data_IF_098028779819
#
_entry.id   IF_098028779819
#
_cell.length_a   1.000
_cell.length_b   1.000
_cell.length_c   1.000
_cell.angle_alpha   90.00
_cell.angle_beta   90.00
_cell.angle_gamma   90.00
#
_symmetry.space_group_name_H-M   'P 1'
#
loop_
_entity.id
_entity.type
_entity.pdbx_description
1 polymer ?
#
# COMPACT_ATOMS: atom_id res chain seq x y z
N UNK A 1 25.83 -17.32 -10.72
CA UNK A 1 24.79 -15.75 -12.03
C UNK A 1 23.61 -16.51 -12.15
N UNK A 2 22.98 -17.80 -11.60
CA UNK A 2 21.75 -18.49 -12.00
C UNK A 2 20.63 -18.28 -10.87
N UNK A 3 20.70 -17.38 -9.67
CA UNK A 3 19.72 -17.41 -8.46
C UNK A 3 19.31 -16.19 -9.00
N UNK A 4 19.36 -15.06 -10.00
CA UNK A 4 18.81 -13.66 -9.72
C UNK A 4 17.35 -13.66 -10.74
N UNK A 5 17.11 -14.62 -11.40
CA UNK A 5 16.15 -14.84 -12.21
C UNK A 5 14.94 -15.45 -11.79
N UNK A 6 14.81 -16.10 -10.66
CA UNK A 6 13.92 -16.87 -9.69
C UNK A 6 13.85 -15.73 -8.76
N UNK A 7 14.18 -15.27 -8.18
CA UNK A 7 13.98 -13.95 -7.12
C UNK A 7 13.06 -12.65 -7.74
N UNK A 8 13.49 -12.41 -8.89
CA UNK A 8 12.88 -11.06 -9.84
C UNK A 8 11.27 -11.64 -10.35
N UNK A 9 11.49 -12.81 -11.16
CA UNK A 9 9.96 -13.93 -11.25
C UNK A 9 9.56 -13.72 -9.76
N UNK A 10 9.79 -13.94 -8.92
CA UNK A 10 8.93 -13.77 -7.88
C UNK A 10 8.19 -12.96 -7.25
N UNK A 11 8.77 -12.12 -7.52
CA UNK A 11 8.22 -10.68 -7.22
C UNK A 11 7.58 -10.17 -7.62
N UNK A 12 7.92 -10.27 -9.66
CA UNK A 12 6.68 -10.03 -10.15
C UNK A 12 5.27 -11.36 -10.29
N UNK A 13 5.58 -12.40 -10.32
CA UNK A 13 4.87 -13.14 -10.00
C UNK A 13 3.73 -12.90 -9.15
N UNK A 14 3.82 -12.50 -8.00
CA UNK A 14 3.17 -12.09 -6.92
C UNK A 14 1.96 -10.77 -7.90
N UNK A 15 2.90 -10.11 -7.78
CA UNK A 15 1.82 -8.78 -8.71
C UNK A 15 1.23 -9.14 -10.09
N UNK A 16 1.47 -10.17 -10.85
CA UNK A 16 1.35 -10.90 -12.01
C UNK A 16 -0.24 -11.85 -11.67
N UNK A 17 -0.16 -12.62 -10.75
CA UNK A 17 -0.98 -13.15 -10.02
C UNK A 17 -2.16 -12.55 -9.62
N UNK A 18 -1.86 -11.32 -8.47
CA UNK A 18 -3.01 -10.26 -8.48
C UNK A 18 -3.48 -9.56 -9.57
N UNK A 19 -2.36 -8.94 -11.08
CA UNK A 19 -3.03 -8.39 -11.81
C UNK A 19 -4.31 -9.69 -12.62
N UNK A 20 -3.75 -10.92 -12.75
CA UNK A 20 -4.51 -11.85 -13.53
C UNK A 20 -5.87 -12.29 -12.84
N UNK A 21 -5.32 -12.76 -11.14
CA UNK A 21 -6.96 -12.76 -10.99
C UNK A 21 -8.07 -11.38 -10.87
N UNK A 22 -7.71 -10.15 -10.36
CA UNK A 22 -8.25 -9.40 -11.17
C UNK A 22 -8.47 -9.02 -12.27
N UNK A 23 -8.37 -9.58 -13.48
CA UNK A 23 -8.62 -9.77 -15.00
C UNK A 23 -9.55 -10.48 -14.87
N UNK A 24 -9.48 -11.81 -14.45
CA UNK A 24 -10.24 -13.20 -14.24
C UNK A 24 -11.33 -12.85 -13.54
N UNK A 25 -11.62 -11.95 -12.31
CA UNK A 25 -12.76 -11.62 -12.16
C UNK A 25 -13.45 -10.46 -12.88
N UNK A 26 -12.70 -9.85 -13.42
CA UNK A 26 -13.41 -9.04 -14.14
C UNK A 26 -14.47 -9.34 -15.46
N UNK A 27 -13.83 -10.66 -16.19
CA UNK A 27 -14.08 -11.45 -16.77
C UNK A 27 -15.24 -12.55 -16.67
N UNK A 28 -14.84 -13.05 -15.36
CA UNK A 28 -15.96 -13.85 -15.03
C UNK A 28 -17.24 -13.14 -14.10
N UNK A 29 -17.22 -11.90 -14.03
CA UNK A 29 -18.42 -11.26 -13.52
C UNK A 29 -19.53 -10.93 -14.82
N UNK A 30 -20.64 -11.49 -14.38
CA UNK A 30 -22.24 -11.01 -14.71
C UNK A 30 -21.68 -9.67 -15.78
N UNK A 31 -22.66 -9.89 -17.06
CA UNK A 31 -22.58 -8.15 -17.86
C UNK A 31 -23.64 -7.67 -17.81
N UNK A 32 -24.45 -8.14 -16.93
CA UNK A 32 -25.58 -6.98 -16.22
C UNK A 32 -25.05 -5.92 -15.12
N UNK A 33 -23.74 -6.10 -14.62
CA UNK A 33 -23.28 -5.00 -13.92
C UNK A 33 -22.61 -4.08 -14.29
N UNK A 34 -22.52 -2.79 -14.33
CA UNK A 34 -22.26 -2.01 -15.19
C UNK A 34 -20.32 -1.84 -15.44
N UNK A 35 -20.06 -1.26 -16.40
CA UNK A 35 -18.05 -1.88 -16.94
C UNK A 35 -17.93 -1.03 -15.73
N UNK A 36 -18.31 -0.21 -14.91
CA UNK A 36 -17.50 0.65 -13.94
C UNK A 36 -17.22 0.13 -12.81
N UNK A 37 -18.37 -0.69 -12.40
CA UNK A 37 -18.39 -1.60 -11.27
C UNK A 37 -17.80 -2.65 -11.37
N UNK A 38 -18.05 -3.52 -12.74
CA UNK A 38 -16.70 -4.81 -12.39
C UNK A 38 -15.39 -4.80 -12.78
N UNK A 39 -14.72 -3.30 -13.44
CA UNK A 39 -13.52 -2.90 -13.22
C UNK A 39 -13.30 -2.68 -11.68
N UNK A 40 -13.97 -1.84 -10.80
CA UNK A 40 -13.96 -1.47 -9.18
C UNK A 40 -13.49 -2.67 -8.79
N UNK A 41 -14.49 -3.77 -8.91
CA UNK A 41 -14.21 -5.33 -8.45
C UNK A 41 -12.99 -6.26 -8.33
N UNK A 42 -12.82 -6.16 -9.95
CA UNK A 42 -11.39 -6.61 -10.18
C UNK A 42 -10.53 -6.06 -9.82
N UNK A 43 -10.27 -4.47 -9.41
CA UNK A 43 -9.22 -3.66 -8.65
C UNK A 43 -9.39 -4.43 -7.31
N UNK A 44 -10.68 -4.33 -6.53
CA UNK A 44 -10.39 -4.69 -5.20
C UNK A 44 -9.24 -5.86 -5.28
N UNK A 45 -10.36 -6.83 -6.14
CA UNK A 45 -9.75 -8.49 -5.83
C UNK A 45 -7.97 -8.45 -6.23
N UNK A 46 -7.62 -7.81 -6.54
CA UNK A 46 -6.07 -7.31 -7.06
C UNK A 46 -5.66 -6.83 -6.07
N UNK A 47 -5.48 -5.83 -5.54
CA UNK A 47 -5.46 -5.04 -4.19
C UNK A 47 -5.07 -5.46 -2.87
N UNK A 48 -6.46 -6.01 -2.87
CA UNK A 48 -6.80 -7.13 -1.38
C UNK A 48 -5.50 -8.48 -1.44
N UNK A 49 -5.45 -9.43 -2.88
CA UNK A 49 -4.66 -10.35 -3.24
C UNK A 49 -3.30 -9.94 -3.00
N UNK A 50 -2.64 -8.43 -3.47
CA UNK A 50 -1.61 -8.08 -3.63
C UNK A 50 -0.86 -7.87 -2.11
N UNK A 51 -2.23 -7.15 -1.27
CA UNK A 51 -1.84 -6.59 0.12
C UNK A 51 -1.44 -8.33 0.98
N UNK A 52 -2.65 -8.74 0.83
CA UNK A 52 -2.29 -9.97 1.28
C UNK A 52 -0.91 -10.83 1.16
N UNK A 53 -0.38 -10.60 -0.23
CA UNK A 53 0.80 -11.44 -0.20
C UNK A 53 1.95 -10.79 0.08
N UNK A 54 1.63 -9.23 0.62
CA UNK A 54 2.84 -8.52 0.87
C UNK A 54 3.31 -8.94 2.79
N UNK A 55 1.86 -8.90 2.99
CA UNK A 55 1.57 -9.13 4.33
C UNK A 55 2.46 -10.85 5.03
N UNK A 56 2.09 -11.64 3.89
CA UNK A 56 2.14 -12.95 4.46
C UNK A 56 3.51 -13.37 4.13
N UNK A 57 4.42 -12.52 3.10
CA UNK A 57 5.74 -12.38 3.25
C UNK A 57 6.73 -11.94 4.31
N UNK A 58 5.75 -10.71 4.48
CA UNK A 58 6.37 -9.91 5.63
C UNK A 58 6.36 -10.42 7.18
N UNK A 59 5.11 -11.06 7.35
CA UNK A 59 4.69 -12.28 8.73
C UNK A 59 5.60 -13.08 8.71
N UNK A 60 6.30 -13.84 7.78
CA UNK A 60 7.14 -15.46 7.77
C UNK A 60 8.34 -15.34 7.50
N UNK A 61 8.89 -14.17 6.89
CA UNK A 61 10.29 -14.11 6.73
C UNK A 61 11.32 -13.76 8.28
N UNK A 62 12.07 -14.78 8.43
CA UNK A 62 13.02 -14.67 9.39
C UNK A 62 13.97 -13.52 9.34
N UNK A 63 13.84 -12.66 10.08
CA UNK A 63 15.19 -11.63 10.47
C UNK A 63 16.25 -11.89 9.99
N UNK A 64 16.62 -12.76 10.20
CA UNK A 64 18.18 -13.33 9.34
C UNK A 64 18.03 -13.12 8.00
N UNK A 65 16.95 -13.35 7.28
CA UNK A 65 16.89 -13.48 5.69
C UNK A 65 16.49 -12.16 5.23
N UNK A 66 15.98 -11.14 6.01
CA UNK A 66 15.91 -9.66 5.59
C UNK A 66 17.14 -9.12 5.07
N UNK A 67 17.99 -9.01 5.20
CA UNK A 67 19.66 -8.45 4.89
C UNK A 67 19.54 -9.25 3.64
N UNK A 68 19.16 -10.13 3.49
CA UNK A 68 19.65 -10.99 1.79
C UNK A 68 18.88 -10.65 1.09
N UNK A 69 17.75 -10.63 1.52
CA UNK A 69 16.49 -10.40 0.73
C UNK A 69 16.52 -8.73 0.27
N UNK A 70 16.27 -8.20 1.36
CA UNK A 70 16.74 -6.00 0.80
C UNK A 70 17.70 -6.28 -0.38
N UNK A 71 18.81 -7.19 0.23
CA UNK A 71 20.00 -6.77 -1.62
C UNK A 71 19.83 -7.42 -2.33
N UNK A 72 18.66 -8.06 -2.49
CA UNK A 72 18.50 -8.45 -4.14
C UNK A 72 17.19 -8.00 -4.52
N UNK A 73 16.52 -6.90 -4.08
CA UNK A 73 15.45 -6.63 -4.26
C UNK A 73 15.30 -5.26 -4.90
N UNK A 74 16.73 -4.54 -5.06
CA UNK A 74 17.53 -3.31 -5.22
C UNK A 74 16.83 -2.74 -6.49
N UNK A 75 16.34 -3.52 -7.78
CA UNK A 75 15.69 -2.27 -8.90
C UNK A 75 14.09 -2.35 -8.70
N UNK A 76 13.58 -2.97 -7.97
CA UNK A 76 12.61 -3.27 -8.48
C UNK A 76 11.34 -2.68 -7.34
N UNK A 77 11.68 -2.52 -5.87
CA UNK A 77 11.32 -2.11 -5.12
C UNK A 77 10.97 -0.61 -5.36
N UNK A 78 11.82 0.27 -6.03
CA UNK A 78 11.52 1.89 -5.62
C UNK A 78 10.05 1.58 -7.02
N UNK A 79 10.15 1.08 -8.20
CA UNK A 79 9.00 0.77 -9.33
C UNK A 79 8.01 0.32 -8.74
N UNK A 80 8.01 -0.79 -7.76
CA UNK A 80 7.17 -1.06 -7.45
C UNK A 80 6.09 -0.15 -6.45
N UNK A 81 6.90 0.56 -5.69
CA UNK A 81 6.57 1.51 -4.78
C UNK A 81 5.65 2.74 -5.21
N UNK A 82 6.79 3.49 -6.54
CA UNK A 82 5.88 4.45 -7.32
C UNK A 82 4.88 3.97 -8.13
N UNK A 83 4.57 2.74 -8.57
CA UNK A 83 3.35 1.97 -9.22
C UNK A 83 1.84 1.83 -8.63
N UNK A 84 2.80 1.77 -6.78
CA UNK A 84 1.37 1.34 -5.75
C UNK A 84 0.92 2.99 -5.63
N UNK A 85 1.87 4.27 -5.49
CA UNK A 85 1.70 5.40 -5.45
C UNK A 85 0.97 5.79 -6.15
N UNK A 86 1.24 5.89 -7.16
CA UNK A 86 0.44 6.23 -8.54
C UNK A 86 -0.87 5.28 -8.34
N UNK A 87 -1.06 4.42 -8.24
CA UNK A 87 -2.30 3.72 -8.48
C UNK A 87 -3.42 3.80 -7.42
N UNK A 88 -2.73 4.11 -6.03
CA UNK A 88 -3.74 4.82 -4.61
C UNK A 88 -4.17 6.28 -5.09
N UNK A 89 -2.80 6.83 -5.79
CA UNK A 89 -3.52 8.26 -6.28
C UNK A 89 -4.87 8.39 -7.13
N UNK A 90 -4.73 7.18 -8.46
CA UNK A 90 -5.55 7.49 -9.23
C UNK A 90 -6.71 7.02 -8.59
N UNK A 91 -6.68 5.88 -7.43
CA UNK A 91 -8.26 5.61 -6.67
C UNK A 91 -8.36 6.49 -5.68
N UNK A 92 -8.24 7.43 -5.03
CA UNK A 92 -8.57 8.25 -4.98
C UNK A 92 -9.32 9.67 -5.67
N UNK A 93 -8.73 9.55 -6.89
CA UNK A 93 -9.48 10.98 -7.47
C UNK A 93 -10.78 10.41 -8.41
N UNK A 94 -10.34 8.64 -8.81
CA UNK A 94 -12.28 8.01 -8.95
C UNK A 94 -12.83 7.88 -7.65
N UNK A 95 -12.23 7.67 -6.71
CA UNK A 95 -13.35 7.64 -5.49
C UNK A 95 -14.14 8.84 -5.21
N UNK A 96 -13.19 10.50 -5.30
CA UNK A 96 -13.78 11.69 -5.32
C UNK A 96 -15.06 11.84 -6.59
N UNK A 97 -14.88 11.19 -7.69
CA UNK A 97 -15.43 11.38 -8.92
C UNK A 97 -16.26 10.72 -9.23
N UNK A 98 -16.22 9.75 -8.57
CA UNK A 98 -17.66 8.90 -7.85
C UNK A 98 -18.80 9.65 -6.87
N UNK A 99 -17.99 10.23 -5.89
CA UNK A 99 -19.11 10.64 -5.14
C UNK A 99 -19.94 11.97 -5.55
N UNK A 100 -19.34 12.45 -6.47
CA UNK A 100 -20.44 13.49 -6.99
C UNK A 100 -21.46 12.83 -7.47
N UNK A 101 -21.54 11.46 -8.20
CA UNK A 101 -22.10 11.03 -8.92
C UNK A 101 -23.29 10.44 -8.06
N UNK A 102 -22.79 9.43 -6.50
CA UNK A 102 -23.38 9.34 -6.14
C UNK A 102 -24.85 10.28 -5.33
N UNK A 103 -25.48 10.88 -5.79
CA UNK A 103 -26.02 12.26 -5.36
C UNK A 103 -27.12 12.06 -6.02
N UNK A 104 -26.99 11.28 -7.41
CA UNK A 104 -28.28 10.57 -8.39
C UNK A 104 -28.46 9.18 -8.47
N UNK A 105 -28.17 8.46 -7.48
CA UNK A 105 -28.66 7.21 -7.19
C UNK A 105 -29.75 7.14 -5.61
N UNK A 106 -30.26 6.28 -6.42
CA UNK A 106 -31.41 5.57 -5.26
C UNK A 106 -31.44 4.71 -4.98
N UNK A 107 -31.49 3.94 -3.51
CA UNK A 107 -31.78 2.44 -3.24
C UNK A 107 -30.12 1.34 -3.08
N UNK A 108 -30.78 0.19 -3.15
CA UNK A 108 -29.52 -0.81 -3.21
C UNK A 108 -28.67 -0.45 -3.67
N UNK A 109 -28.73 -0.50 -5.59
CA UNK A 109 -27.00 0.16 -5.96
C UNK A 109 -26.45 0.53 -5.45
N UNK A 110 -27.24 2.10 -4.12
CA UNK A 110 -26.16 3.24 -3.67
C UNK A 110 -25.21 2.40 -2.88
N UNK A 111 -25.80 1.47 -1.99
CA UNK A 111 -24.93 1.10 -0.64
C UNK A 111 -23.98 0.18 -1.07
N UNK A 112 -24.25 -1.12 -2.32
CA UNK A 112 -22.99 -1.77 -2.89
C UNK A 112 -21.70 -0.83 -3.33
N UNK A 113 -22.06 0.48 -4.08
CA UNK A 113 -21.06 1.00 -4.32
C UNK A 113 -20.31 1.61 -3.45
N UNK A 114 -20.71 2.83 -2.17
CA UNK A 114 -20.55 2.92 -1.12
C UNK A 114 -19.38 1.61 -0.50
N UNK A 115 -20.04 0.47 -0.46
CA UNK A 115 -19.14 -0.53 0.16
C UNK A 115 -18.39 -0.69 -0.58
N UNK A 116 -17.94 -1.02 -2.16
CA UNK A 116 -16.91 -1.12 -2.98
C UNK A 116 -15.95 0.04 -2.81
N UNK A 117 -16.64 1.51 -2.62
CA UNK A 117 -15.68 2.45 -2.94
C UNK A 117 -14.56 2.43 -1.34
N UNK A 118 -15.42 2.42 -0.23
CA UNK A 118 -14.96 2.08 1.09
C UNK A 118 -14.02 0.99 1.18
N UNK A 119 -14.18 0.00 0.33
CA UNK A 119 -13.23 -1.06 0.61
C UNK A 119 -12.07 -0.69 0.08
N UNK A 120 -12.42 -0.18 -1.67
CA UNK A 120 -11.10 0.19 -2.18
C UNK A 120 -9.78 1.22 -1.31
N UNK A 121 -10.87 2.28 -0.94
CA UNK A 121 -10.17 3.17 -0.13
C UNK A 121 -8.84 2.56 0.91
N UNK A 122 -9.95 1.73 1.64
CA UNK A 122 -9.17 0.78 2.91
C UNK A 122 -7.89 -0.09 2.68
N UNK A 123 -8.04 -0.80 1.26
CA UNK A 123 -6.92 -1.62 0.77
C UNK A 123 -5.72 -0.86 0.11
N UNK A 124 -6.17 0.45 -0.79
CA UNK A 124 -5.46 1.80 -0.76
C UNK A 124 -4.46 2.31 -0.32
N UNK A 125 -5.52 2.58 1.37
CA UNK A 125 -4.62 2.85 2.61
C UNK A 125 -3.50 1.85 3.02
N UNK A 126 -4.06 0.92 3.00
CA UNK A 126 -3.11 0.40 3.68
C UNK A 126 -1.80 -0.60 2.57
N UNK A 127 -1.76 -0.81 1.30
CA UNK A 127 -1.00 -1.18 0.44
C UNK A 127 -0.04 0.12 0.93
N UNK A 128 0.05 1.76 1.10
CA UNK A 128 0.59 2.56 0.80
C UNK A 128 1.86 2.19 2.21
N UNK A 129 1.55 2.38 3.49
CA UNK A 129 2.59 1.83 4.53
C UNK A 129 3.03 0.72 4.10
N UNK A 130 2.31 -0.71 3.48
CA UNK A 130 3.14 -1.46 3.71
C UNK A 130 4.01 -1.80 2.60
N UNK A 131 4.25 -0.88 2.14
CA UNK A 131 5.06 -0.49 0.73
C UNK A 131 6.24 0.17 1.30
N UNK A 132 5.99 1.02 1.63
CA UNK A 132 6.79 2.01 2.27
C UNK A 132 7.33 0.89 3.15
N UNK A 133 7.08 0.56 4.37
CA UNK A 133 7.57 -0.55 5.35
C UNK A 133 8.69 -1.43 4.46
N UNK A 134 8.67 -1.98 3.52
CA UNK A 134 9.57 -2.86 2.71
C UNK A 134 10.39 -1.88 2.05
N UNK A 135 10.44 -0.75 1.21
CA UNK A 135 11.46 0.42 1.03
C UNK A 135 12.08 0.79 2.18
N UNK A 136 11.71 0.99 3.77
CA UNK A 136 12.97 1.53 4.65
C UNK A 136 13.55 0.18 5.03
N UNK A 137 12.79 -0.93 4.73
CA UNK A 137 13.46 -2.15 5.56
C UNK A 137 14.78 -2.65 4.62
N UNK A 138 14.17 -2.26 3.05
CA UNK A 138 15.53 -2.16 1.90
C UNK A 138 16.72 -1.06 1.81
N UNK A 139 16.33 0.35 2.19
CA UNK A 139 17.22 1.31 2.39
C UNK A 139 18.19 1.07 3.43
N UNK A 140 17.26 0.59 5.03
CA UNK A 140 18.32 0.12 5.62
C UNK A 140 19.12 -0.56 5.75
N UNK A 141 19.03 -1.64 4.95
CA UNK A 141 20.02 -2.72 4.70
C UNK A 141 21.02 -2.30 3.91
N UNK A 142 20.26 -1.80 2.88
CA UNK A 142 21.20 -1.44 1.48
C UNK A 142 22.64 -0.15 2.25
N UNK A 143 22.02 0.41 2.80
CA UNK A 143 22.92 1.75 3.25
C UNK A 143 22.93 1.63 4.86
N UNK A 144 22.85 0.73 5.32
CA UNK A 144 23.65 0.37 6.17
C UNK A 144 25.61 0.44 6.31
N UNK A 145 26.01 1.33 7.21
CA UNK A 145 27.48 1.05 7.00
C UNK A 145 28.11 1.31 8.46
N UNK A 146 29.69 0.79 8.80
CA UNK A 146 30.11 1.49 10.14
C UNK A 146 29.95 2.73 10.42
N UNK A 147 29.31 2.79 11.45
CA UNK A 147 28.59 3.79 12.24
C UNK A 147 27.71 5.27 11.31
N UNK A 148 26.98 4.48 9.98
CA UNK A 148 25.79 5.07 9.90
C UNK A 148 24.75 4.00 9.69
N UNK A 149 23.49 4.46 10.45
CA UNK A 149 22.14 3.58 11.20
C UNK A 149 21.00 4.41 9.78
N UNK A 150 20.62 3.71 8.94
CA UNK A 150 19.67 5.55 8.32
C UNK A 150 18.47 4.99 8.63
N UNK A 151 17.41 4.05 9.89
CA UNK A 151 16.54 4.26 10.30
C UNK A 151 17.38 3.93 12.29
N UNK A 152 17.20 4.75 13.03
CA UNK A 152 17.25 4.36 14.74
C UNK A 152 15.95 4.04 15.77
N UNK A 153 16.17 2.59 15.75
CA UNK A 153 14.76 2.12 16.37
C UNK A 153 15.94 2.59 18.32
N UNK A 154 14.85 2.38 19.18
CA UNK A 154 14.67 3.01 20.34
C UNK A 154 15.38 1.59 21.48
N UNK A 155 15.65 0.44 21.15
CA UNK A 155 16.13 -0.84 21.41
C UNK A 155 17.55 -0.84 21.00
N UNK A 156 17.48 -0.45 19.59
CA UNK A 156 19.05 -0.79 18.59
C UNK A 156 19.41 -2.29 18.41
N UNK A 157 18.24 -2.60 17.77
CA UNK A 157 18.69 -4.20 17.98
C UNK A 157 19.77 -4.53 16.55
N UNK A 158 20.50 -5.27 16.77
CA UNK A 158 21.11 -5.49 15.75
C UNK A 158 21.02 -6.04 14.33
N UNK A 159 19.87 -6.75 13.89
CA UNK A 159 18.70 -6.77 13.45
C UNK A 159 17.86 -6.55 13.03
N UNK A 160 17.09 -5.45 12.47
CA UNK A 160 15.27 -4.77 12.93
C UNK A 160 14.75 -5.96 12.03
N UNK A 161 13.12 -6.44 12.43
CA UNK A 161 12.57 -7.08 11.64
C UNK A 161 11.44 -6.30 10.29
N UNK A 162 10.78 -6.87 9.92
CA UNK A 162 9.23 -5.98 9.10
C UNK A 162 8.76 -5.58 10.53
N UNK A 163 8.46 -5.94 11.28
CA UNK A 163 7.25 -5.42 12.38
C UNK A 163 8.13 -4.05 13.14
N UNK A 164 9.37 -3.97 12.58
CA UNK A 164 9.82 -2.58 13.25
C UNK A 164 9.98 -1.02 11.77
N UNK A 165 9.72 -2.27 11.25
CA UNK A 165 9.52 -1.25 9.66
C UNK A 165 8.02 -0.78 9.21
N UNK A 166 7.21 -2.26 9.63
CA UNK A 166 5.47 -2.00 9.34
C UNK A 166 5.06 -1.16 10.58
N UNK A 167 5.40 -0.82 11.89
CA UNK A 167 5.40 0.28 13.19
C UNK A 167 5.72 1.54 12.73
N UNK A 168 7.22 2.04 11.90
CA UNK A 168 7.32 3.46 11.81
C UNK A 168 6.36 3.60 10.88
N UNK A 169 6.04 2.76 9.40
CA UNK A 169 5.78 3.07 8.29
C UNK A 169 3.82 3.28 8.75
N UNK A 170 3.28 2.52 9.32
CA UNK A 170 2.13 2.70 9.79
C UNK A 170 1.75 4.01 10.79
N UNK A 171 2.47 4.02 11.73
CA UNK A 171 2.50 4.97 12.58
C UNK A 171 2.88 6.34 11.71
N UNK A 172 3.31 6.82 10.88
CA UNK A 172 3.39 8.12 9.67
C UNK A 172 1.85 7.89 8.62
N UNK A 173 1.83 6.57 8.34
CA UNK A 173 0.27 6.52 7.68
C UNK A 173 -0.90 7.18 8.39
N UNK A 174 -0.92 6.65 10.04
CA UNK A 174 -1.96 6.85 10.80
C UNK A 174 -2.25 8.52 11.63
N UNK A 175 -0.96 8.88 11.69
CA UNK A 175 -0.45 10.10 12.30
C UNK A 175 0.01 11.40 11.78
N UNK A 176 1.00 10.99 10.39
CA UNK A 176 1.48 11.87 9.38
C UNK A 176 2.86 12.09 10.44
N UNK A 177 3.36 11.71 11.36
CA UNK A 177 4.45 11.90 12.91
C UNK A 177 4.97 10.79 12.75
N UNK A 178 6.27 11.05 12.78
CA UNK A 178 7.39 9.61 13.59
C UNK A 178 6.95 9.49 14.86
N UNK A 179 7.47 7.99 15.20
CA UNK A 179 6.77 7.52 16.47
C UNK A 179 8.43 8.07 17.25
N UNK A 180 8.76 7.16 18.45
CA UNK A 180 10.45 6.43 18.90
C UNK A 180 11.03 6.34 17.65
N UNK A 181 10.84 6.18 16.86
CA UNK A 181 11.96 5.75 15.57
C UNK A 181 12.46 6.94 15.05
N UNK A 182 13.69 7.31 15.31
CA UNK A 182 14.72 8.29 14.52
C UNK A 182 15.51 8.29 13.18
N UNK A 183 14.85 9.06 12.14
CA UNK A 183 15.36 8.62 10.65
C UNK A 183 16.95 9.02 10.79
N UNK A 184 18.00 8.86 10.79
CA UNK A 184 19.23 9.09 10.74
C UNK A 184 20.16 9.63 9.77
N UNK A 185 19.33 9.38 8.01
CA UNK A 185 20.07 10.29 6.93
C UNK A 185 19.01 10.45 6.22
N UNK A 186 19.97 11.67 5.64
CA UNK A 186 18.79 12.83 4.76
C UNK A 186 17.99 11.76 3.70
N UNK A 187 18.34 10.66 3.01
CA UNK A 187 18.03 10.11 2.27
C UNK A 187 16.55 9.41 2.86
N UNK A 188 16.69 8.72 4.10
CA UNK A 188 15.45 8.30 4.82
C UNK A 188 14.60 9.54 5.32
N UNK A 189 14.75 10.97 6.23
CA UNK A 189 14.09 11.84 5.83
C UNK A 189 13.36 12.35 4.81
N UNK A 190 13.87 12.12 3.19
CA UNK A 190 13.39 12.72 2.02
C UNK A 190 12.02 11.70 1.87
N UNK A 191 11.97 9.86 1.86
CA UNK A 191 11.41 9.01 1.81
C UNK A 191 10.03 9.36 2.82
N UNK A 192 10.38 9.27 4.29
CA UNK A 192 9.58 9.75 5.34
C UNK A 192 8.71 11.23 5.04
N UNK A 193 9.26 12.03 4.43
CA UNK A 193 8.34 13.50 4.12
C UNK A 193 7.30 12.97 2.94
N UNK A 194 7.99 12.21 2.21
CA UNK A 194 7.25 11.89 0.88
C UNK A 194 5.38 10.76 1.18
N UNK A 195 6.06 10.22 1.99
CA UNK A 195 5.20 9.48 2.87
C UNK A 195 4.27 9.94 3.41
N UNK A 196 4.80 11.22 4.44
CA UNK A 196 3.74 11.70 5.13
C UNK A 196 3.15 12.87 4.69
N UNK A 197 3.40 13.53 3.32
CA UNK A 197 2.62 13.94 2.59
C UNK A 197 1.78 13.26 1.52
N UNK A 198 1.64 12.33 1.19
CA UNK A 198 0.70 11.32 0.84
C UNK A 198 0.06 10.94 2.04
N UNK A 199 -0.12 10.13 3.04
CA UNK A 199 -0.20 10.02 4.08
C UNK A 199 -1.58 10.89 4.62
N UNK A 200 -1.63 12.45 4.97
CA UNK A 200 -1.87 13.33 4.67
C UNK A 200 -2.98 13.57 3.91
N UNK A 201 -2.53 13.54 2.56
CA UNK A 201 -3.67 13.27 1.27
C UNK A 201 -4.77 12.30 1.31
N UNK A 202 -4.42 11.07 2.04
CA UNK A 202 -5.33 9.71 2.42
C UNK A 202 -6.29 9.89 3.31
N UNK A 203 -5.80 11.09 4.48
CA UNK A 203 -6.74 10.83 5.74
C UNK A 203 -7.65 12.22 5.44
N UNK A 204 -7.36 13.10 4.61
CA UNK A 204 -8.07 14.35 4.00
C UNK A 204 -9.01 13.55 2.92
N UNK A 205 -8.90 12.42 2.20
CA UNK A 205 -9.91 11.81 1.49
C UNK A 205 -11.16 11.13 2.27
N UNK A 206 -10.46 9.84 3.50
CA UNK A 206 -11.18 9.70 3.85
C UNK A 206 -12.34 10.04 5.10
N UNK A 207 -11.48 11.25 5.58
CA UNK A 207 -12.31 12.42 6.58
C UNK A 207 -13.52 12.76 5.61
N UNK A 208 -12.84 13.44 4.14
CA UNK A 208 -14.15 13.72 2.70
C UNK A 208 -15.06 12.66 2.94
N UNK A 209 -14.78 11.42 2.86
CA UNK A 209 -15.60 10.30 2.64
C UNK A 209 -16.47 10.25 3.29
N UNK A 210 -16.32 9.87 4.77
CA UNK A 210 -16.92 10.55 5.92
C UNK A 210 -18.01 11.26 6.12
N UNK A 211 -17.74 12.27 5.82
CA UNK A 211 -18.52 13.45 6.10
C UNK A 211 -19.72 13.13 4.40
N UNK A 212 -19.09 13.22 3.37
CA UNK A 212 -20.11 12.90 2.73
C UNK A 212 -20.94 12.07 2.50
N UNK A 213 -20.54 10.48 3.34
CA UNK A 213 -21.54 9.19 3.37
C UNK A 213 -22.27 9.85 4.95
N UNK A 214 -21.85 10.05 5.97
CA UNK A 214 -22.64 10.83 6.91
C UNK A 214 -23.89 11.51 6.72
N UNK A 215 -23.14 12.92 5.97
CA UNK A 215 -24.51 13.87 5.27
C UNK A 215 -25.25 13.22 4.49
N UNK A 216 -24.80 12.25 3.64
CA UNK A 216 -26.23 11.27 2.95
C UNK A 216 -26.85 10.40 3.54
N UNK A 217 -26.59 9.98 4.60
CA UNK A 217 -27.36 8.84 5.59
C UNK A 217 -28.25 9.81 6.47
N UNK A 218 -28.11 11.32 6.66
CA UNK A 218 -29.05 11.99 7.62
C UNK A 218 -30.30 12.98 6.28
N UNK A 219 -29.40 12.97 5.10
CA UNK A 219 -30.76 13.33 3.97
C UNK A 219 -31.67 12.77 3.54
#
# INVERSE_FOLDING_TARGET
MGFSLRTHLFTRLRLLISIAAGVICYFALPATLGTLQRMLIGWNVLAWLYLIFIWFRMLRTDVKDIPRIAKIQDQSAGLVLGMVIVACMASIVAILSELSALHSLSGTPRVVHVVLTATTLIVSWALLPSSFAMHYAHHHYLHRGKGVSPMIFPEKPDDPGYWDFLYFAFTIAVASQTADVATGTTDMRQITLLQSVISFVFNLAILGLSVNVGAGLLS
#
